data_IF_299818368675
#
_entry.id   IF_299818368675
#
_cell.length_a   1.000
_cell.length_b   1.000
_cell.length_c   1.000
_cell.angle_alpha   90.00
_cell.angle_beta   90.00
_cell.angle_gamma   90.00
#
_symmetry.space_group_name_H-M   'P 1'
#
loop_
_entity.id
_entity.type
_entity.pdbx_description
1 polymer ?
#
# COMPACT_ATOMS: atom_id res chain seq x y z
N UNK A 1 1.05 9.56 -23.87
CA UNK A 1 2.01 9.11 -22.11
C UNK A 1 1.01 8.19 -22.00
N UNK A 2 0.95 7.01 -21.40
CA UNK A 2 0.85 5.68 -20.46
C UNK A 2 -0.24 6.23 -19.24
N UNK A 3 -1.98 6.39 -19.08
CA UNK A 3 -2.28 6.85 -18.08
C UNK A 3 -1.89 5.87 -17.48
N UNK A 4 -1.27 5.81 -15.92
CA UNK A 4 -1.27 5.32 -15.14
C UNK A 4 -1.99 4.93 -14.13
N UNK A 5 -2.61 3.76 -14.27
CA UNK A 5 -3.84 3.07 -13.95
C UNK A 5 -4.09 3.27 -12.36
N UNK A 6 -4.87 3.68 -11.86
CA UNK A 6 -5.69 3.71 -10.04
C UNK A 6 -5.42 2.19 -9.96
N UNK A 7 -4.31 2.12 -8.74
CA UNK A 7 -3.91 0.66 -7.72
C UNK A 7 -4.18 1.06 -6.29
N UNK A 8 -5.00 0.20 -5.10
CA UNK A 8 -4.88 0.01 -3.98
C UNK A 8 -3.71 -0.95 -3.24
N UNK A 9 -2.86 -0.86 -3.02
CA UNK A 9 -1.91 -1.68 -2.28
C UNK A 9 -2.71 -1.76 -1.06
N UNK A 10 -2.76 -3.00 -0.12
CA UNK A 10 -2.77 -3.64 0.97
C UNK A 10 -1.60 -4.30 1.90
N UNK A 11 -1.34 -3.19 2.64
CA UNK A 11 0.33 -4.18 3.61
C UNK A 11 0.04 -4.07 4.24
N UNK A 12 -0.12 -5.39 5.43
CA UNK A 12 -0.35 -5.66 6.71
C UNK A 12 0.63 -4.89 7.88
N UNK A 13 0.13 -4.04 8.60
CA UNK A 13 0.72 -3.01 9.14
C UNK A 13 1.07 -3.73 10.61
N UNK A 14 2.12 -3.72 11.38
CA UNK A 14 1.92 -4.08 12.65
C UNK A 14 2.84 -3.25 13.60
N UNK A 15 2.10 -2.64 14.72
CA UNK A 15 2.42 -1.82 15.82
C UNK A 15 3.50 -2.34 16.62
N UNK A 16 3.65 -3.85 16.52
CA UNK A 16 5.02 -4.21 16.86
C UNK A 16 6.06 -5.15 16.54
N UNK A 17 7.11 -5.04 16.31
CA UNK A 17 7.87 -3.87 17.05
C UNK A 17 7.12 -2.36 15.89
N UNK A 18 7.38 -1.20 16.51
CA UNK A 18 6.86 -0.22 16.10
C UNK A 18 7.75 0.07 14.02
N UNK A 19 7.00 -0.14 13.42
CA UNK A 19 7.21 0.02 12.18
C UNK A 19 6.98 1.52 11.75
N UNK A 20 7.59 2.72 11.41
CA UNK A 20 7.09 4.00 11.34
C UNK A 20 6.38 3.54 9.84
N UNK A 21 5.30 4.72 9.31
CA UNK A 21 4.58 3.45 8.29
C UNK A 21 5.11 4.15 7.08
N UNK A 22 6.26 5.09 6.71
CA UNK A 22 7.11 5.94 5.74
C UNK A 22 8.43 4.83 5.44
N UNK A 23 8.57 4.03 6.53
CA UNK A 23 9.90 3.04 6.17
C UNK A 23 9.16 1.71 5.37
N UNK A 24 7.55 1.82 5.98
CA UNK A 24 6.98 0.18 4.83
C UNK A 24 6.65 0.70 3.79
N UNK A 25 6.40 1.90 3.56
CA UNK A 25 6.14 2.51 2.25
C UNK A 25 7.54 3.04 1.52
N UNK A 26 8.33 3.24 1.71
CA UNK A 26 9.72 3.54 1.46
C UNK A 26 10.52 2.16 0.93
N UNK A 27 10.38 1.31 1.79
CA UNK A 27 10.38 -0.39 1.80
C UNK A 27 9.47 -0.76 -0.15
N UNK A 28 8.18 -0.87 0.21
CA UNK A 28 7.40 -0.99 -1.08
C UNK A 28 8.15 -0.29 -2.11
N UNK A 29 7.96 1.14 -2.39
CA UNK A 29 8.26 1.96 -3.26
C UNK A 29 9.57 1.04 -3.95
N UNK A 30 10.92 0.65 -3.49
CA UNK A 30 12.22 0.68 -3.48
C UNK A 30 12.17 -0.87 -4.06
N UNK A 31 11.34 -1.90 -3.87
CA UNK A 31 11.03 -2.93 -4.17
C UNK A 31 10.17 -3.57 -5.51
N UNK A 32 9.36 -2.42 -5.48
CA UNK A 32 8.25 -2.15 -6.65
C UNK A 32 9.54 -1.49 -8.11
N UNK A 33 10.01 -0.76 -7.49
CA UNK A 33 11.24 -0.07 -8.84
C UNK A 33 10.74 0.65 -9.12
N UNK A 34 9.48 1.71 -8.19
CA UNK A 34 8.67 2.95 -8.51
C UNK A 34 9.05 3.60 -8.06
N UNK A 35 9.49 5.29 -8.27
CA UNK A 35 10.26 6.62 -7.56
C UNK A 35 8.35 6.35 -6.78
N UNK A 36 8.49 6.59 -5.31
CA UNK A 36 7.38 7.52 -4.93
C UNK A 36 7.09 8.75 -5.64
N UNK A 37 5.89 8.63 -6.57
CA UNK A 37 5.49 10.47 -7.00
C UNK A 37 4.93 10.62 -5.46
N UNK A 38 4.20 12.15 -5.79
CA UNK A 38 2.90 12.70 -4.70
C UNK A 38 2.13 12.21 -5.08
N UNK A 39 1.60 11.26 -5.89
CA UNK A 39 0.30 10.51 -6.44
C UNK A 39 0.03 9.47 -5.75
N UNK A 40 -0.15 9.93 -4.50
CA UNK A 40 -0.67 8.53 -3.49
C UNK A 40 -0.85 9.13 -2.57
N UNK A 41 -1.84 8.30 -1.64
CA UNK A 41 -2.67 8.80 -0.38
C UNK A 41 -2.54 7.34 0.65
N UNK A 42 -2.42 7.54 1.78
CA UNK A 42 -2.02 6.46 2.59
C UNK A 42 -3.48 6.19 3.54
N UNK A 43 -3.82 5.83 3.91
CA UNK A 43 -4.70 5.12 5.05
C UNK A 43 -4.42 4.13 6.23
N UNK A 44 -4.32 4.42 7.64
CA UNK A 44 -4.24 3.04 8.22
C UNK A 44 -5.80 2.55 8.53
N UNK A 45 -6.07 0.86 8.21
CA UNK A 45 -7.21 0.80 8.55
C UNK A 45 -7.13 -0.55 9.26
N UNK A 46 -7.81 -0.94 10.79
CA UNK A 46 -8.40 -1.86 11.53
C UNK A 46 -9.43 -2.49 10.73
N UNK A 47 -9.30 -4.03 11.06
CA UNK A 47 -10.47 -4.87 10.57
C UNK A 47 -10.93 -4.91 11.97
N UNK A 48 -11.80 -4.59 12.19
CA UNK A 48 -12.70 -5.02 13.45
C UNK A 48 -13.06 -6.15 14.02
N UNK A 49 -12.97 -7.30 12.94
CA UNK A 49 -12.82 -9.27 13.19
C UNK A 49 -11.34 -9.18 14.03
N UNK A 50 -10.41 -8.44 13.61
CA UNK A 50 -9.09 -9.10 14.22
C UNK A 50 -8.19 -7.72 14.89
N UNK A 51 -7.17 -8.34 15.67
CA UNK A 51 -6.17 -7.14 15.60
C UNK A 51 -5.18 -6.25 15.02
N UNK A 52 -5.37 -6.92 13.65
CA UNK A 52 -4.50 -6.75 12.22
C UNK A 52 -4.89 -5.66 12.24
N UNK A 53 -3.96 -4.18 11.80
CA UNK A 53 -3.94 -3.47 11.40
C UNK A 53 -3.70 -3.61 9.80
N UNK A 54 -3.68 -2.72 8.70
CA UNK A 54 -3.08 -2.29 7.31
C UNK A 54 -3.13 -1.32 7.14
N UNK A 55 -1.96 -1.15 6.52
CA UNK A 55 -1.19 -0.06 5.66
C UNK A 55 -1.97 0.00 4.34
N UNK A 56 -3.00 1.36 3.62
CA UNK A 56 -3.36 1.03 2.63
C UNK A 56 -2.72 2.39 1.48
N UNK A 57 -2.15 2.04 0.68
CA UNK A 57 -1.80 2.83 -0.19
C UNK A 57 -2.57 3.24 -1.67
N UNK A 58 -3.48 4.13 -2.05
CA UNK A 58 -3.83 4.14 -3.11
C UNK A 58 -2.83 5.34 -3.89
N UNK A 59 -2.06 4.72 -4.85
CA UNK A 59 -1.85 5.14 -6.45
C UNK A 59 -2.38 5.64 -7.49
N UNK A 60 -1.82 6.33 -7.84
CA UNK A 60 -2.80 7.65 -8.83
C UNK A 60 -4.11 8.32 -8.34
N UNK A 61 -4.46 8.81 -7.21
CA UNK A 61 -5.50 8.91 -6.61
C UNK A 61 -5.65 10.48 -7.38
N UNK A 62 -4.49 11.47 -6.82
CA UNK A 62 -4.79 13.15 -7.38
C UNK A 62 -4.68 12.70 -8.91
N UNK A 63 -4.19 12.18 -9.94
CA UNK A 63 -4.31 12.18 -11.32
C UNK A 63 -6.05 11.30 -11.57
N UNK A 64 -6.41 10.71 -10.30
CA UNK A 64 -7.53 9.86 -10.90
C UNK A 64 -9.05 10.18 -9.64
N UNK A 65 -9.25 11.41 -8.91
CA UNK A 65 -10.09 11.67 -7.71
C UNK A 65 -11.05 11.25 -7.94
N UNK A 66 -11.81 10.76 -9.32
CA UNK A 66 -13.23 10.00 -9.23
C UNK A 66 -13.15 8.93 -9.13
N UNK A 67 -11.99 8.04 -8.73
CA UNK A 67 -12.08 6.43 -8.82
C UNK A 67 -13.50 5.48 -7.95
N UNK A 68 -14.03 4.90 -8.64
CA UNK A 68 -14.62 3.98 -7.62
C UNK A 68 -13.88 3.02 -7.01
N UNK A 69 -13.85 3.32 -5.53
CA UNK A 69 -12.84 2.68 -5.18
C UNK A 69 -13.18 0.97 -4.72
N UNK A 70 -14.69 0.61 -5.04
CA UNK A 70 -15.13 -0.73 -5.00
C UNK A 70 -14.75 -1.37 -6.44
N UNK A 71 -14.19 -0.38 -7.25
CA UNK A 71 -14.19 -1.69 -8.54
C UNK A 71 -12.75 -1.26 -9.17
N UNK A 72 -11.97 -0.73 -7.73
CA UNK A 72 -10.40 -0.71 -8.18
C UNK A 72 -9.62 -1.77 -7.59
N UNK A 73 -8.38 -2.18 -8.59
CA UNK A 73 -7.72 -3.21 -8.62
C UNK A 73 -6.81 -3.45 -6.96
N UNK A 74 -6.74 -4.37 -6.27
CA UNK A 74 -6.28 -4.60 -5.16
C UNK A 74 -5.38 -5.56 -5.46
N UNK A 75 -4.28 -5.26 -4.66
CA UNK A 75 -2.93 -5.74 -4.42
C UNK A 75 -2.85 -5.88 -2.70
N UNK A 76 -2.46 -7.18 -2.32
CA UNK A 76 -2.39 -7.41 -0.82
C UNK A 76 -0.94 -7.99 -1.08
N UNK A 77 -0.38 -7.69 0.03
CA UNK A 77 1.37 -8.11 0.00
C UNK A 77 1.49 -8.42 1.49
N UNK A 78 2.27 -9.68 1.38
CA UNK A 78 3.04 -10.13 2.96
C UNK A 78 3.85 -9.51 2.89
N UNK A 79 3.90 -8.62 4.26
CA UNK A 79 4.89 -8.26 4.93
C UNK A 79 5.90 -9.39 6.07
N UNK A 80 6.89 -9.76 5.42
CA UNK A 80 7.84 -9.97 6.28
C UNK A 80 8.65 -9.16 6.70
N UNK A 81 9.13 -9.22 7.96
CA UNK A 81 10.20 -8.12 8.52
C UNK A 81 11.23 -7.82 7.53
N UNK A 82 12.07 -6.38 8.08
CA UNK A 82 12.50 -5.55 7.26
C UNK A 82 13.17 -5.98 5.73
N UNK A 83 13.72 -7.68 5.74
CA UNK A 83 14.67 -7.86 4.46
C UNK A 83 13.61 -8.17 3.52
N UNK A 84 12.33 -9.26 3.36
CA UNK A 84 11.72 -9.60 2.36
C UNK A 84 10.21 -9.23 2.31
N UNK A 85 10.02 -8.29 0.96
CA UNK A 85 8.52 -8.53 0.55
C UNK A 85 8.24 -9.72 -0.29
N UNK A 86 7.64 -10.69 0.41
CA UNK A 86 7.58 -11.91 -0.36
C UNK A 86 5.50 -11.83 -1.20
N UNK A 87 5.28 -11.86 -2.35
CA UNK A 87 4.18 -12.07 -3.20
C UNK A 87 4.11 -13.24 -3.26
N UNK A 88 2.91 -13.77 -2.46
CA UNK A 88 1.41 -14.75 -2.87
C UNK A 88 1.27 -14.63 -4.25
N UNK A 89 1.68 -15.67 -5.61
CA UNK A 89 0.61 -15.00 -6.49
C UNK A 89 -0.08 -16.08 -6.30
#
# INVERSE_FOLDING_TARGET
MSQATPVRIVLPYREQPFQKPTAIINAFFTWRGIQPREDYYTHICSDPRSSRLYLVLDLHCKTHPNVDLNKLDLEVFKVSGIDSLISER
#
